data_IF_459138894254
#
_entry.id   IF_459138894254
#
_cell.length_a   1.000
_cell.length_b   1.000
_cell.length_c   1.000
_cell.angle_alpha   90.00
_cell.angle_beta   90.00
_cell.angle_gamma   90.00
#
_symmetry.space_group_name_H-M   'P 1'
#
loop_
_entity.id
_entity.type
_entity.pdbx_description
1 polymer ?
#
# COMPACT_ATOMS: atom_id res chain seq x y z
N UNK A 1 -12.92 3.26 -4.24
CA UNK A 1 -12.26 2.27 -4.46
C UNK A 1 -10.54 2.90 -4.65
N UNK A 2 -10.22 3.50 -5.76
CA UNK A 2 -8.99 3.85 -6.00
C UNK A 2 -8.14 4.66 -4.77
N UNK A 3 -9.05 5.62 -3.52
CA UNK A 3 -8.08 6.05 -2.92
C UNK A 3 -7.88 5.01 -2.05
N UNK A 4 -8.57 4.27 -1.18
CA UNK A 4 -8.26 2.81 -0.47
C UNK A 4 -7.35 2.29 -0.92
N UNK A 5 -6.81 1.89 -1.99
CA UNK A 5 -6.09 0.74 -2.69
C UNK A 5 -4.71 1.90 -2.27
N UNK A 6 -4.84 3.41 -3.00
CA UNK A 6 -3.16 3.75 -2.73
C UNK A 6 -2.50 4.27 -1.86
N UNK A 7 -3.72 4.82 -0.77
CA UNK A 7 -3.55 4.91 0.77
C UNK A 7 -2.80 3.98 1.10
N UNK A 8 -3.64 2.75 1.61
CA UNK A 8 -3.50 1.54 2.44
C UNK A 8 -2.00 0.74 1.89
N UNK A 9 -2.00 0.53 0.69
CA UNK A 9 -0.90 0.31 0.41
C UNK A 9 0.81 1.30 0.74
N UNK A 10 0.37 2.41 0.11
CA UNK A 10 1.43 3.60 0.51
C UNK A 10 2.03 3.39 1.61
N UNK A 11 0.50 3.50 3.13
CA UNK A 11 0.93 3.24 4.24
C UNK A 11 1.45 2.12 4.60
N UNK A 12 1.08 0.59 4.20
CA UNK A 12 1.67 -0.48 4.87
C UNK A 12 3.15 -0.48 4.44
N UNK A 13 3.86 0.07 2.67
CA UNK A 13 5.35 0.22 2.47
C UNK A 13 5.79 0.92 3.58
N UNK A 14 5.19 2.41 3.77
CA UNK A 14 5.93 3.10 4.57
C UNK A 14 5.58 2.57 6.16
N UNK A 15 4.83 1.76 6.72
CA UNK A 15 5.03 0.97 8.21
C UNK A 15 6.05 0.23 8.03
N UNK A 16 6.34 -0.78 7.23
CA UNK A 16 7.66 -1.63 6.88
C UNK A 16 8.86 -1.08 6.81
N UNK A 17 9.05 -0.01 6.02
CA UNK A 17 10.44 1.14 6.04
C UNK A 17 10.97 1.52 7.00
N UNK A 18 10.04 2.03 7.61
CA UNK A 18 10.32 2.53 9.21
C UNK A 18 10.28 1.66 9.77
N UNK A 19 10.31 0.83 10.22
CA UNK A 19 10.08 -0.58 11.37
C UNK A 19 11.81 -1.00 10.91
N UNK A 20 12.05 -0.93 9.05
CA UNK A 20 13.49 -1.51 9.02
C UNK A 20 14.09 -0.50 9.04
N UNK A 21 14.33 0.93 8.77
CA UNK A 21 15.32 1.95 9.29
C UNK A 21 15.16 1.64 10.73
N UNK A 22 14.44 1.74 11.52
CA UNK A 22 14.60 1.50 13.01
C UNK A 22 15.90 0.18 13.41
N UNK A 23 15.25 -0.72 12.82
CA UNK A 23 15.92 -1.85 12.86
C UNK A 23 17.56 -1.74 12.95
N UNK A 24 17.70 -0.98 11.78
CA UNK A 24 18.70 -0.65 11.26
C UNK A 24 19.65 0.42 11.82
N UNK A 25 18.92 0.74 12.65
CA UNK A 25 19.14 2.75 13.56
C UNK A 25 19.61 3.64 12.90
N UNK A 26 19.05 3.60 11.81
CA UNK A 26 18.67 4.89 10.71
C UNK A 26 17.51 5.97 11.33
N UNK A 27 16.79 5.62 12.25
CA UNK A 27 15.61 6.62 13.11
C UNK A 27 15.71 6.53 14.47
N UNK A 28 15.70 7.64 15.10
CA UNK A 28 15.46 7.53 16.30
C UNK A 28 14.19 6.87 16.91
N UNK A 29 13.68 6.41 18.08
CA UNK A 29 12.95 5.68 18.38
C UNK A 29 11.35 6.20 18.52
N UNK A 30 11.61 7.96 19.09
CA UNK A 30 10.56 8.71 19.63
C UNK A 30 10.14 8.76 17.84
N UNK A 31 10.78 9.13 16.70
CA UNK A 31 10.33 9.68 15.62
C UNK A 31 9.97 8.50 14.68
N UNK A 32 10.11 7.10 14.54
CA UNK A 32 10.15 6.09 14.31
C UNK A 32 8.47 5.77 14.77
N UNK A 33 8.22 5.77 16.30
CA UNK A 33 6.82 5.59 16.67
C UNK A 33 5.93 6.68 15.99
N UNK A 34 6.22 8.33 16.17
CA UNK A 34 5.16 9.35 15.47
C UNK A 34 5.23 8.64 13.81
N UNK A 35 6.23 8.34 12.91
CA UNK A 35 6.09 7.72 11.86
C UNK A 35 5.10 6.81 11.86
N UNK A 36 5.35 5.22 12.41
CA UNK A 36 4.48 4.58 12.44
C UNK A 36 2.87 4.59 12.27
N UNK A 37 2.91 5.38 13.58
CA UNK A 37 1.20 5.99 14.06
C UNK A 37 0.95 6.93 13.09
N UNK A 38 1.59 7.61 12.40
CA UNK A 38 1.00 8.70 11.11
C UNK A 38 0.54 8.20 10.08
N UNK A 39 1.63 6.74 9.86
CA UNK A 39 1.13 6.51 8.29
C UNK A 39 -0.07 5.20 8.84
N UNK A 40 -0.34 4.87 10.25
CA UNK A 40 -1.82 3.79 10.43
C UNK A 40 -2.74 5.05 10.50
N UNK A 41 -2.95 6.48 11.03
CA UNK A 41 -3.61 7.44 10.20
C UNK A 41 -3.95 7.15 8.88
N UNK A 42 -3.10 7.56 8.17
CA UNK A 42 -3.16 7.33 6.45
C UNK A 42 -3.94 6.07 6.49
N UNK A 43 -3.53 5.02 6.23
CA UNK A 43 -4.27 3.46 6.58
C UNK A 43 -6.16 3.80 6.87
N UNK A 44 -6.05 4.07 8.00
CA UNK A 44 -7.45 4.53 9.11
C UNK A 44 -8.11 5.56 7.57
N UNK A 45 -7.71 6.47 7.04
CA UNK A 45 -8.36 7.44 6.11
C UNK A 45 -8.26 6.22 5.01
N UNK A 46 -7.76 6.09 4.35
CA UNK A 46 -7.52 4.56 3.42
C UNK A 46 -9.29 3.73 3.24
N UNK A 47 -8.84 3.06 4.93
CA UNK A 47 -10.23 2.35 5.07
C UNK A 47 -11.61 2.89 5.02
N UNK A 48 -11.25 3.98 5.66
CA UNK A 48 -12.70 5.13 5.63
C UNK A 48 -13.27 5.51 4.43
N UNK A 49 -12.74 5.80 3.33
CA UNK A 49 -12.63 6.08 1.82
C UNK A 49 -13.40 4.69 1.20
N UNK A 50 -12.53 3.76 1.58
CA UNK A 50 -12.93 2.18 1.22
C UNK A 50 -14.32 2.11 1.53
N UNK A 51 -14.91 2.33 3.07
CA UNK A 51 -16.28 1.76 3.59
C UNK A 51 -17.48 2.71 2.92
N UNK A 52 -16.85 3.90 2.10
CA UNK A 52 -18.10 4.71 1.78
C UNK A 52 -18.74 4.55 0.83
N UNK A 53 -18.34 3.96 -0.18
CA UNK A 53 -19.12 3.48 -1.58
C UNK A 53 -19.28 1.91 -1.54
N UNK A 54 -19.69 1.25 -0.22
CA UNK A 54 -20.44 0.31 -0.55
C UNK A 54 -21.73 0.27 -0.01
N UNK A 55 -22.90 0.25 -0.80
CA UNK A 55 -24.36 0.66 -0.73
C UNK A 55 -24.72 0.03 0.22
N UNK A 56 -24.53 -0.96 0.89
CA UNK A 56 -25.17 -1.98 2.14
C UNK A 56 -23.80 -2.38 3.09
N UNK A 57 -23.36 -1.40 4.05
CA UNK A 57 -22.40 -1.49 5.14
C UNK A 57 -22.45 -2.97 6.29
N UNK A 58 -23.79 -2.86 6.38
CA UNK A 58 -24.08 -4.11 7.49
C UNK A 58 -24.66 -5.50 7.41
N UNK A 59 -24.60 -5.76 5.37
CA UNK A 59 -24.08 -7.27 4.76
C UNK A 59 -22.53 -7.14 4.40
N UNK A 60 -22.24 -5.88 5.09
CA UNK A 60 -20.48 -6.47 4.49
C UNK A 60 -20.39 -7.28 5.59
N UNK A 61 -20.49 -7.61 6.83
CA UNK A 61 -20.15 -8.73 8.32
C UNK A 61 -20.61 -9.69 7.61
N UNK A 62 -21.10 -10.23 6.77
CA UNK A 62 -21.69 -11.09 6.05
C UNK A 62 -20.39 -11.74 5.10
N UNK A 63 -19.63 -10.90 4.47
CA UNK A 63 -18.31 -11.11 4.13
C UNK A 63 -17.47 -11.89 4.79
N UNK A 64 -17.23 -11.40 6.35
CA UNK A 64 -16.35 -12.06 7.31
C UNK A 64 -16.48 -13.90 7.49
N UNK A 65 -17.60 -14.30 6.78
CA UNK A 65 -18.18 -15.60 7.04
C UNK A 65 -17.31 -16.19 5.67
N UNK A 66 -16.82 -15.78 5.01
CA UNK A 66 -16.18 -16.48 3.55
C UNK A 66 -14.78 -16.36 4.12
N UNK A 67 -14.08 -16.24 4.84
CA UNK A 67 -12.27 -15.96 4.41
C UNK A 67 -12.07 -17.69 4.27
N UNK A 68 -11.23 -16.80 3.32
CA UNK A 68 -10.44 -18.34 2.33
C UNK A 68 -10.76 -18.48 0.97
N UNK A 69 -12.18 -18.24 0.51
CA UNK A 69 -13.10 -18.43 -0.42
C UNK A 69 -13.30 -17.40 -1.54
N UNK A 70 -13.48 -16.25 -0.87
CA UNK A 70 -13.59 -15.02 -1.64
C UNK A 70 -12.31 -13.64 -1.50
N UNK A 71 -11.51 -13.09 -2.87
CA UNK A 71 -10.69 -12.34 -2.67
C UNK A 71 -10.99 -10.87 -1.46
N UNK A 72 -12.04 -10.71 -2.47
CA UNK A 72 -12.58 -9.33 -1.26
C UNK A 72 -13.03 -9.47 0.62
N UNK A 73 -13.02 -10.88 0.76
CA UNK A 73 -13.23 -11.30 2.13
C UNK A 73 -12.15 -11.45 2.91
N UNK A 74 -11.04 -11.96 2.30
CA UNK A 74 -9.43 -11.98 2.24
C UNK A 74 -9.43 -10.82 3.25
N UNK A 75 -9.24 -9.32 1.47
CA UNK A 75 -8.83 -8.65 1.79
C UNK A 75 -9.58 -7.62 3.04
N UNK A 76 -10.19 -7.90 3.61
CA UNK A 76 -10.97 -7.26 4.37
C UNK A 76 -10.39 -7.64 5.88
N UNK A 77 -10.65 -9.00 6.07
CA UNK A 77 -10.09 -9.38 6.93
C UNK A 77 -8.23 -9.06 7.43
N UNK A 78 -7.80 -9.33 6.26
CA UNK A 78 -5.88 -8.81 6.21
C UNK A 78 -5.97 -7.15 6.47
N UNK A 79 -6.81 -6.42 6.03
CA UNK A 79 -7.04 -5.25 5.91
C UNK A 79 -7.23 -4.60 7.87
N UNK A 80 -8.46 -5.51 8.44
CA UNK A 80 -8.46 -5.35 9.93
C UNK A 80 -8.04 -6.11 10.76
N UNK A 81 -6.75 -6.87 10.33
CA UNK A 81 -6.00 -7.72 11.04
C UNK A 81 -4.74 -6.58 11.04
N UNK A 82 -4.76 -5.85 10.04
CA UNK A 82 -3.18 -5.08 9.85
C UNK A 82 -3.53 -3.75 10.43
N UNK A 83 -4.68 -3.64 11.01
CA UNK A 83 -5.29 -2.10 11.55
C UNK A 83 -5.31 -2.43 12.56
N UNK A 84 -5.51 -3.21 13.45
CA UNK A 84 -5.54 -4.03 14.72
C UNK A 84 -4.03 -3.73 15.51
N UNK A 85 -3.52 -4.86 14.63
CA UNK A 85 -1.97 -5.08 15.11
C UNK A 85 -0.75 -3.40 15.19
N UNK A 86 -1.14 -3.24 13.55
CA UNK A 86 -0.46 -1.95 13.71
C UNK A 86 -0.98 -0.73 14.31
N UNK A 87 -2.21 -0.65 14.18
CA UNK A 87 -2.84 0.55 15.41
C UNK A 87 -2.39 0.54 16.85
N UNK A 88 -2.78 -0.82 17.33
CA UNK A 88 -2.41 -1.05 18.76
C UNK A 88 -0.84 -0.79 18.80
N UNK A 89 0.21 -1.47 18.15
CA UNK A 89 1.47 -1.87 18.59
C UNK A 89 2.13 -0.21 18.02
N UNK A 90 1.21 0.41 16.90
CA UNK A 90 1.83 2.05 16.85
C UNK A 90 1.39 2.86 18.02
N UNK A 91 0.65 2.76 18.47
CA UNK A 91 -0.17 3.82 19.39
C UNK A 91 0.69 3.25 20.57
N UNK A 92 0.61 2.12 21.21
CA UNK A 92 1.45 1.90 22.18
C UNK A 92 2.76 2.38 22.10
N UNK A 93 4.16 2.34 21.26
CA UNK A 93 5.12 2.73 21.13
C UNK A 93 4.84 4.46 20.61
N UNK A 94 4.11 5.20 20.57
CA UNK A 94 3.83 6.62 20.39
C UNK A 94 3.42 6.89 22.11
N UNK A 95 2.56 6.77 22.92
CA UNK A 95 2.35 6.74 23.94
C UNK A 95 3.37 6.06 25.30
N UNK A 96 4.23 5.24 24.53
CA UNK A 96 5.22 4.46 25.77
C UNK A 96 4.09 3.91 26.63
N UNK A 97 2.86 3.27 26.08
CA UNK A 97 1.77 2.45 27.20
C UNK A 97 2.20 1.32 26.28
N UNK A 98 1.62 0.08 27.32
CA UNK A 98 1.45 -1.25 26.65
C UNK A 98 3.06 -1.89 26.85
N UNK A 99 3.36 -2.98 27.23
CA UNK A 99 4.81 -3.84 27.39
C UNK A 99 5.39 -3.58 26.32
N UNK A 100 6.79 -2.88 26.26
CA UNK A 100 7.52 -2.80 24.87
C UNK A 100 7.39 -3.99 24.14
N UNK A 101 7.49 -4.99 24.76
CA UNK A 101 7.38 -6.00 23.87
C UNK A 101 6.31 -6.62 23.43
N UNK A 102 5.64 -6.49 23.68
CA UNK A 102 4.14 -6.85 23.12
C UNK A 102 4.17 -5.66 21.83
N UNK A 103 4.14 -4.61 22.15
CA UNK A 103 4.52 -3.33 21.13
C UNK A 103 4.93 -3.87 20.20
N UNK A 104 6.18 -4.09 20.05
CA UNK A 104 7.24 -4.70 19.14
C UNK A 104 6.90 -5.50 18.62
N UNK A 105 6.15 -6.94 19.40
CA UNK A 105 6.03 -8.06 18.21
C UNK A 105 4.49 -7.50 17.77
N UNK A 106 4.08 -6.62 17.78
CA UNK A 106 2.09 -6.21 17.03
C UNK A 106 2.90 -5.43 16.10
N UNK A 107 4.06 -4.38 16.34
CA UNK A 107 4.33 -4.05 14.72
C UNK A 107 5.04 -4.62 13.92
N UNK A 108 5.80 -5.86 14.07
CA UNK A 108 5.88 -6.60 13.06
C UNK A 108 5.29 -7.98 12.65
N UNK A 109 4.46 -8.47 13.28
CA UNK A 109 3.50 -8.85 12.93
C UNK A 109 2.74 -8.33 12.17
N UNK A 110 2.58 -6.92 12.42
CA UNK A 110 0.95 -5.97 11.65
C UNK A 110 2.21 -5.78 9.65
N UNK A 111 3.33 -6.01 10.22
CA UNK A 111 4.07 -5.91 8.55
C UNK A 111 4.25 -6.96 8.19
N UNK A 112 4.11 -7.97 8.71
CA UNK A 112 4.17 -9.36 8.09
C UNK A 112 2.81 -9.66 7.29
N UNK A 113 1.69 -9.46 8.01
CA UNK A 113 0.33 -8.99 7.44
C UNK A 113 0.38 -8.33 6.44
N UNK A 114 0.81 -6.95 6.73
CA UNK A 114 0.96 -5.78 5.50
C UNK A 114 1.46 -6.61 4.22
N UNK A 115 2.44 -7.27 3.94
CA UNK A 115 3.07 -7.88 3.18
C UNK A 115 1.74 -8.73 2.45
N UNK A 116 0.99 -9.54 2.98
CA UNK A 116 0.36 -10.61 2.61
C UNK A 116 -0.90 -10.01 1.44
N UNK A 117 -1.52 -8.54 2.48
CA UNK A 117 -2.85 -7.51 2.42
C UNK A 117 -1.83 -6.71 0.93
N UNK A 118 -0.74 -6.79 0.53
CA UNK A 118 -0.72 -6.08 -0.47
C UNK A 118 -1.03 -7.03 -1.62
N UNK A 119 -0.42 -8.03 -1.29
CA UNK A 119 -1.08 -9.11 -2.48
C UNK A 119 -1.93 -9.80 -2.44
N UNK A 120 -2.80 -9.40 -2.08
CA UNK A 120 -4.28 -9.57 -1.09
C UNK A 120 -5.11 -9.06 -2.14
N UNK A 121 -4.85 -7.41 -2.47
CA UNK A 121 -5.43 -6.33 -2.99
C UNK A 121 -5.78 -6.53 -4.76
N UNK A 122 -4.79 -7.34 -5.48
CA UNK A 122 -4.49 -7.30 -7.05
C UNK A 122 -5.55 -8.63 -7.08
N UNK A 123 -6.13 -9.21 -6.12
CA UNK A 123 -6.91 -10.90 -6.10
C UNK A 123 -8.37 -10.37 -6.43
N UNK A 124 -8.58 -8.82 -5.98
CA UNK A 124 -10.35 -7.97 -6.26
C UNK A 124 -10.20 -7.97 -7.86
N UNK A 125 -9.19 -7.02 -8.28
CA UNK A 125 -8.72 -7.17 -9.65
C UNK A 125 -9.11 -7.75 -10.69
N UNK A 126 -8.15 -9.09 -10.87
CA UNK A 126 -7.72 -9.92 -11.54
C UNK A 126 -8.80 -11.27 -11.70
N UNK A 127 -10.00 -10.57 -11.60
CA UNK A 127 -11.44 -11.37 -12.17
C UNK A 127 -11.52 -11.71 -13.39
N UNK A 128 -11.95 -12.51 -14.19
CA UNK A 128 -11.47 -13.03 -15.46
C UNK A 128 -12.86 -12.10 -16.16
N UNK A 129 -13.91 -11.55 -15.79
CA UNK A 129 -14.72 -11.03 -16.29
C UNK A 129 -14.20 -9.52 -16.69
N UNK A 130 -12.81 -9.06 -16.70
CA UNK A 130 -12.45 -7.84 -17.08
C UNK A 130 -11.09 -8.20 -17.05
N UNK A 131 -11.00 -8.26 -18.74
CA UNK A 131 -9.99 -8.71 -19.49
C UNK A 131 -8.33 -7.81 -19.06
N UNK A 132 -8.69 -6.44 -18.73
CA UNK A 132 -7.55 -5.13 -18.64
C UNK A 132 -7.14 -5.15 -17.29
N UNK A 133 -7.97 -6.21 -16.32
CA UNK A 133 -7.31 -6.40 -14.97
C UNK A 133 -6.65 -7.37 -14.35
N UNK A 134 -7.26 -8.55 -15.45
CA UNK A 134 -6.76 -9.91 -15.31
C UNK A 134 -5.59 -10.34 -15.76
N UNK A 135 -4.32 -9.79 -15.57
CA UNK A 135 -3.17 -9.89 -15.54
C UNK A 135 -2.16 -9.51 -15.07
N UNK A 136 -0.84 -10.23 -14.93
CA UNK A 136 0.06 -10.38 -13.79
C UNK A 136 0.59 -8.50 -13.81
N UNK A 137 0.74 -7.32 -14.68
CA UNK A 137 0.68 -6.36 -14.41
C UNK A 137 -0.10 -5.33 -13.60
N UNK A 138 -1.27 -5.66 -13.54
CA UNK A 138 -2.10 -5.77 -12.11
C UNK A 138 -1.48 -5.72 -10.70
N UNK A 139 -0.97 -6.66 -10.63
CA UNK A 139 0.04 -7.06 -9.38
C UNK A 139 1.60 -6.39 -8.99
N UNK A 140 2.03 -6.04 -10.37
CA UNK A 140 3.24 -5.45 -10.18
C UNK A 140 2.88 -4.09 -10.27
N UNK A 141 2.05 -3.44 -10.45
CA UNK A 141 1.95 -1.83 -10.88
C UNK A 141 1.49 -1.48 -9.15
N UNK A 142 0.25 -2.46 -8.03
CA UNK A 142 0.00 -2.19 -7.29
C UNK A 142 1.39 -2.91 -6.21
N UNK A 143 2.18 -3.44 -5.99
CA UNK A 143 2.76 -3.94 -5.27
C UNK A 143 4.02 -2.35 -5.76
N UNK A 144 4.56 -2.09 -6.55
CA UNK A 144 5.15 -0.70 -7.01
C UNK A 144 4.75 0.62 -6.20
N UNK A 145 3.32 0.72 -6.02
CA UNK A 145 2.38 1.71 -5.34
C UNK A 145 2.77 1.85 -3.66
N UNK A 146 2.91 0.39 -3.10
CA UNK A 146 3.33 0.39 -1.70
C UNK A 146 4.45 0.88 -1.81
N UNK A 147 5.86 0.75 -3.15
CA UNK A 147 7.34 1.01 -2.68
C UNK A 147 7.38 2.65 -3.26
N UNK A 148 6.27 3.09 -4.03
CA UNK A 148 6.86 4.68 -4.40
C UNK A 148 5.80 5.32 -3.37
N UNK A 149 5.05 4.96 -3.03
CA UNK A 149 4.24 6.03 -1.61
C UNK A 149 4.86 5.92 -0.24
N UNK A 150 4.69 4.46 0.01
CA UNK A 150 5.88 3.95 0.65
C UNK A 150 6.68 4.56 1.59
N UNK A 151 7.77 4.52 0.50
CA UNK A 151 9.36 4.90 -0.05
C UNK A 151 8.93 6.44 0.75
N UNK A 152 8.51 7.15 -0.44
CA UNK A 152 8.40 8.86 -0.04
C UNK A 152 8.08 8.94 1.08
N UNK A 153 7.37 8.21 2.03
CA UNK A 153 6.51 8.37 3.26
C UNK A 153 7.34 8.26 4.47
N UNK A 154 7.89 7.21 4.27
CA UNK A 154 9.20 6.73 5.00
C UNK A 154 9.64 7.86 5.61
N UNK A 155 10.42 8.24 3.83
CA UNK A 155 11.56 9.53 3.61
C UNK A 155 10.97 11.04 4.34
N UNK A 156 10.17 11.26 4.42
CA UNK A 156 9.18 12.09 5.43
C UNK A 156 9.54 11.83 6.81
N UNK A 157 8.81 10.81 7.19
CA UNK A 157 9.17 10.66 8.85
C UNK A 157 10.37 10.43 9.35
N UNK A 158 11.57 10.30 8.31
CA UNK A 158 12.91 10.05 8.80
C UNK A 158 13.60 9.40 8.55
N UNK A 159 13.10 7.89 7.63
CA UNK A 159 14.45 6.93 6.91
C UNK A 159 14.16 7.65 5.75
N UNK A 160 15.47 8.74 5.73
CA UNK A 160 15.54 9.56 4.34
C UNK A 160 16.19 8.89 3.30
N UNK A 161 17.49 8.44 3.41
CA UNK A 161 18.11 8.12 2.31
C UNK A 161 17.66 6.15 1.71
N UNK A 162 17.21 5.83 2.86
CA UNK A 162 16.60 4.14 2.25
C UNK A 162 15.00 4.04 1.67
N UNK A 163 14.31 5.63 2.16
CA UNK A 163 13.33 5.36 1.84
C UNK A 163 12.76 6.14 0.20
N UNK A 164 13.78 7.09 0.33
CA UNK A 164 13.67 7.87 -1.66
C UNK A 164 14.34 6.47 -2.55
N UNK A 165 15.36 6.39 -1.93
CA UNK A 165 16.13 4.69 -2.77
C UNK A 165 14.89 4.01 -3.09
N UNK A 166 13.97 3.58 -1.99
CA UNK A 166 13.42 2.40 -2.63
C UNK A 166 12.15 2.51 -3.35
N UNK A 167 11.82 4.51 -3.54
CA UNK A 167 11.04 4.87 -4.08
C UNK A 167 11.37 5.15 -5.80
N UNK A 168 12.59 5.72 -5.52
CA UNK A 168 12.98 5.91 -6.69
C UNK A 168 13.38 4.68 -7.50
N UNK A 169 14.33 3.98 -6.94
CA UNK A 169 13.65 2.46 -7.87
C UNK A 169 12.74 1.83 -8.34
N UNK A 170 11.54 1.56 -7.62
CA UNK A 170 10.50 1.32 -7.82
C UNK A 170 10.05 2.25 -9.02
N UNK A 171 10.04 3.64 -8.65
CA UNK A 171 9.50 4.49 -10.16
C UNK A 171 10.56 3.75 -11.62
N UNK A 172 11.96 4.03 -11.35
CA UNK A 172 12.89 3.64 -12.07
C UNK A 172 11.91 2.08 -13.07
N UNK A 173 11.64 0.63 -12.02
CA UNK A 173 10.95 -0.08 -12.51
C UNK A 173 9.82 -0.09 -12.91
N UNK A 174 8.67 1.14 -12.61
CA UNK A 174 7.54 1.26 -12.81
C UNK A 174 7.39 1.74 -14.76
N UNK A 175 8.66 2.88 -14.91
CA UNK A 175 8.78 2.98 -16.24
C UNK A 175 9.37 1.74 -17.10
N UNK A 176 10.14 0.83 -16.46
CA UNK A 176 10.50 -0.20 -17.47
C UNK A 176 9.62 -1.44 -17.74
N UNK A 177 8.75 -1.34 -16.81
CA UNK A 177 7.43 -2.16 -17.17
C UNK A 177 6.59 -1.77 -17.97
N UNK A 178 6.50 -0.09 -17.93
CA UNK A 178 5.52 0.43 -18.87
C UNK A 178 5.26 -0.06 -20.43
N UNK A 179 6.18 -0.26 -21.56
CA UNK A 179 5.47 -0.20 -21.99
C UNK A 179 4.95 -2.02 -22.46
N UNK A 180 5.55 -2.61 -21.92
CA UNK A 180 4.58 -4.00 -21.77
C UNK A 180 3.17 -4.26 -21.32
N UNK A 181 3.22 -3.29 -20.01
CA UNK A 181 1.46 -3.05 -19.53
C UNK A 181 1.03 -2.54 -20.48
N UNK A 182 1.14 -1.35 -21.18
CA UNK A 182 0.57 -0.43 -21.98
C UNK A 182 0.28 -1.63 -23.26
N UNK A 183 1.02 -2.05 -23.91
CA UNK A 183 0.89 -3.28 -25.13
C UNK A 183 -0.29 -4.23 -24.62
N UNK A 184 0.11 -4.54 -23.52
CA UNK A 184 -1.35 -5.86 -22.57
C UNK A 184 -2.67 -5.18 -22.82
N UNK A 185 -2.59 -3.86 -22.07
CA UNK A 185 -4.01 -3.35 -22.36
C UNK A 185 -4.72 -3.06 -23.47
N UNK A 186 -3.77 -2.73 -24.46
CA UNK A 186 -3.73 -2.59 -26.05
C UNK A 186 -4.62 -3.82 -26.60
N UNK A 187 -3.93 -4.66 -25.85
CA UNK A 187 -4.31 -6.16 -26.63
C UNK A 187 -5.65 -6.75 -26.08
N UNK A 188 -6.06 -6.21 -24.63
CA UNK A 188 -7.24 -6.76 -24.29
C UNK A 188 -8.20 -5.40 -24.26
N UNK A 189 -8.01 -3.99 -24.37
CA UNK A 189 -9.53 -3.10 -25.01
C UNK A 189 -8.30 -1.88 -25.37
N UNK A 190 -8.38 -1.48 -26.74
CA UNK A 190 -7.76 -0.92 -27.33
C UNK A 190 -8.19 0.66 -27.00
N UNK A 191 -9.58 0.77 -27.14
CA UNK A 191 -10.67 2.30 -27.12
C UNK A 191 -10.36 2.61 -26.01
N UNK A 192 -10.15 1.58 -24.23
CA UNK A 192 -10.63 2.06 -23.12
C UNK A 192 -9.22 2.01 -22.92
N UNK A 193 -8.03 1.29 -23.14
CA UNK A 193 -6.86 2.15 -23.09
C UNK A 193 -6.02 3.32 -23.75
N UNK A 194 -6.70 3.47 -25.18
CA UNK A 194 -5.88 4.90 -26.04
C UNK A 194 -6.98 5.93 -25.12
N UNK A 195 -8.47 5.86 -24.91
CA UNK A 195 -8.89 6.97 -23.59
C UNK A 195 -7.98 7.54 -22.96
N UNK A 196 -7.56 6.78 -22.03
CA UNK A 196 -6.46 6.57 -20.79
C UNK A 196 -5.15 7.64 -21.31
N UNK A 197 -4.75 7.48 -22.42
CA UNK A 197 -3.70 8.37 -22.84
C UNK A 197 -2.65 9.22 -22.18
N UNK A 198 -3.87 10.58 -22.12
CA UNK A 198 -3.49 11.19 -21.19
C UNK A 198 -3.09 11.13 -19.62
N UNK A 199 -3.84 10.50 -18.80
CA UNK A 199 -3.56 9.80 -17.69
C UNK A 199 -2.46 9.31 -17.32
N UNK A 200 -1.75 8.04 -18.27
CA UNK A 200 -0.58 7.72 -18.07
C UNK A 200 0.70 8.65 -18.34
N UNK A 201 0.65 9.63 -19.19
CA UNK A 201 1.71 10.54 -19.57
C UNK A 201 1.20 11.04 -18.41
N UNK A 202 0.56 11.79 -17.82
CA UNK A 202 0.48 12.76 -16.57
C UNK A 202 1.06 12.07 -15.05
N UNK A 203 0.90 10.57 -14.85
CA UNK A 203 0.85 9.95 -13.90
C UNK A 203 2.88 10.07 -14.45
N UNK A 204 3.04 9.91 -15.32
CA UNK A 204 5.07 9.24 -15.71
C UNK A 204 5.71 10.78 -15.18
N UNK A 205 5.03 11.99 -16.19
CA UNK A 205 5.77 12.91 -15.73
C UNK A 205 5.55 13.17 -14.19
N UNK A 206 4.62 13.13 -13.54
CA UNK A 206 4.90 13.27 -12.01
C UNK A 206 6.05 12.82 -11.06
N UNK A 207 5.86 11.14 -11.85
CA UNK A 207 7.20 10.52 -11.25
C UNK A 207 8.21 10.73 -11.44
N UNK A 208 8.44 11.43 -12.32
CA UNK A 208 9.86 11.98 -13.50
C UNK A 208 9.93 13.03 -12.58
N UNK A 209 9.57 13.85 -12.46
CA UNK A 209 9.35 14.75 -11.12
C UNK A 209 9.38 14.42 -10.12
N UNK A 210 9.10 13.26 -9.80
CA UNK A 210 9.57 12.57 -7.87
C UNK A 210 10.87 12.48 -8.02
N UNK A 211 11.53 11.65 -9.12
CA UNK A 211 12.66 11.40 -9.17
C UNK A 211 13.41 12.21 -9.09
N UNK A 212 13.90 13.36 -9.69
CA UNK A 212 14.22 14.74 -10.02
C UNK A 212 13.99 15.53 -8.59
N UNK A 213 13.20 15.49 -7.67
CA UNK A 213 12.89 16.40 -6.57
C UNK A 213 13.40 15.70 -5.48
N UNK A 214 14.12 13.71 -5.80
CA UNK A 214 15.09 12.84 -4.93
C UNK A 214 16.36 13.36 -4.99
N UNK A 215 16.66 13.65 -6.19
CA UNK A 215 18.24 14.24 -6.16
C UNK A 215 18.45 14.86 -5.39
#
# INVERSE_FOLDING_TARGET
LVFFTVFTQSAVGAFILLLIGGAMGLIEPRRMAIGLFSVMCLFGVGVVLGTIHVGQPLRALNMLFRVGSSPMSNEIVLSACFAAAGGLGSLGLLLNRGGAMLCKVLVWLAAAIGVVFIFAIPRIYQLATVATWSTSYTTMMMVLTALIGGGMLAALFGVRRLGLLVSVLAILASFCLRPGYISTLMSADGVITAAQSTWFTAQAILLALGVIGAL
#
